data_IF_101951664301
#
_entry.id   IF_101951664301
#
_cell.length_a   1.000
_cell.length_b   1.000
_cell.length_c   1.000
_cell.angle_alpha   90.00
_cell.angle_beta   90.00
_cell.angle_gamma   90.00
#
_symmetry.space_group_name_H-M   'P 1'
#
loop_
_entity.id
_entity.type
_entity.pdbx_description
1 polymer ?
#
# COMPACT_ATOMS: atom_id res chain seq x y z
N UNK A 1 32.55 -86.51 11.21
CA UNK A 1 32.79 -86.07 12.74
C UNK A 1 33.83 -84.41 11.81
N UNK A 2 33.57 -83.20 12.23
CA UNK A 2 32.76 -82.41 13.07
C UNK A 2 31.56 -81.81 12.20
N UNK A 3 30.68 -80.79 12.97
CA UNK A 3 30.10 -79.48 12.98
C UNK A 3 30.35 -77.95 12.60
N UNK A 4 29.56 -77.33 11.35
CA UNK A 4 29.30 -76.22 12.17
C UNK A 4 30.68 -74.90 12.17
N UNK A 5 29.88 -73.63 11.70
CA UNK A 5 29.25 -73.11 10.81
C UNK A 5 29.61 -71.55 10.31
N UNK A 6 28.63 -71.29 8.44
CA UNK A 6 28.61 -69.81 8.65
C UNK A 6 29.77 -69.13 7.67
N UNK A 7 29.76 -68.84 6.31
CA UNK A 7 28.90 -68.07 5.43
C UNK A 7 29.37 -66.47 5.93
N UNK A 8 29.72 -65.88 4.28
CA UNK A 8 29.50 -64.39 4.03
C UNK A 8 30.40 -63.95 2.60
N UNK A 9 29.36 -63.60 1.70
CA UNK A 9 29.85 -63.68 0.57
C UNK A 9 30.46 -62.60 0.61
N UNK A 10 31.74 -62.44 -0.73
CA UNK A 10 32.64 -61.05 -0.90
C UNK A 10 32.17 -60.62 -2.20
N UNK A 11 31.77 -59.80 -1.94
CA UNK A 11 31.44 -58.33 -3.21
C UNK A 11 32.68 -57.54 -3.37
N UNK A 12 32.54 -57.87 -4.80
CA UNK A 12 33.50 -56.62 -5.38
C UNK A 12 33.09 -55.83 -5.30
N UNK A 13 34.09 -54.56 -4.83
CA UNK A 13 33.68 -53.10 -5.47
C UNK A 13 34.27 -52.50 -6.29
N UNK A 14 33.58 -52.13 -7.31
CA UNK A 14 33.89 -51.55 -8.89
C UNK A 14 33.82 -50.06 -8.72
N UNK A 15 35.39 -49.78 -8.14
CA UNK A 15 35.54 -48.18 -8.62
C UNK A 15 35.13 -47.33 -9.53
N UNK A 16 33.97 -46.59 -9.88
CA UNK A 16 33.74 -45.75 -10.46
C UNK A 16 34.31 -44.47 -10.28
N UNK A 17 35.04 -43.64 -10.36
CA UNK A 17 35.70 -42.41 -10.51
C UNK A 17 34.95 -41.56 -11.49
N UNK A 18 33.75 -41.13 -11.23
CA UNK A 18 32.76 -40.16 -11.94
C UNK A 18 33.71 -38.85 -11.33
N UNK A 19 34.06 -38.03 -12.26
CA UNK A 19 34.71 -36.35 -12.33
C UNK A 19 33.28 -35.53 -12.18
N UNK A 20 33.72 -35.27 -10.62
CA UNK A 20 32.52 -34.05 -10.74
C UNK A 20 33.21 -33.04 -11.41
N UNK A 21 32.41 -32.31 -11.84
CA UNK A 21 32.46 -31.10 -12.47
C UNK A 21 31.80 -30.05 -11.66
N UNK A 22 32.60 -29.70 -11.02
CA UNK A 22 32.93 -28.66 -9.68
C UNK A 22 32.43 -27.63 -10.19
N UNK A 23 30.76 -27.74 -9.84
CA UNK A 23 29.97 -25.93 -9.82
C UNK A 23 30.65 -25.12 -8.75
N UNK A 24 30.89 -24.10 -9.17
CA UNK A 24 31.39 -23.21 -7.71
C UNK A 24 30.48 -23.56 -6.80
N UNK A 25 30.85 -23.63 -5.35
CA UNK A 25 29.86 -24.04 -4.37
C UNK A 25 29.04 -22.80 -4.20
N UNK A 26 28.11 -22.67 -3.73
CA UNK A 26 27.19 -21.07 -3.54
C UNK A 26 27.57 -20.61 -2.45
N UNK A 27 27.44 -19.20 -2.40
CA UNK A 27 28.22 -18.66 -1.31
C UNK A 27 27.42 -19.17 -0.17
N UNK A 28 27.90 -18.81 0.89
CA UNK A 28 26.73 -19.60 2.43
C UNK A 28 26.43 -18.11 2.81
N UNK A 29 25.27 -17.86 2.22
CA UNK A 29 24.48 -16.66 2.35
C UNK A 29 23.65 -16.83 3.46
N UNK A 30 23.86 -17.99 4.33
CA UNK A 30 23.49 -17.66 6.37
C UNK A 30 24.25 -16.62 6.75
N UNK A 31 25.17 -17.24 6.54
CA UNK A 31 26.37 -15.98 7.47
C UNK A 31 26.92 -14.95 6.80
N UNK A 32 26.45 -14.73 5.54
CA UNK A 32 26.76 -13.97 4.97
C UNK A 32 26.21 -12.26 5.39
N UNK A 33 26.75 -10.98 6.15
CA UNK A 33 26.18 -9.95 6.69
C UNK A 33 25.34 -9.34 5.12
N UNK A 34 24.55 -8.70 5.87
CA UNK A 34 23.71 -7.33 4.76
C UNK A 34 24.43 -6.42 4.54
N UNK A 35 24.68 -6.02 3.03
CA UNK A 35 24.73 -4.89 2.37
C UNK A 35 23.90 -4.01 2.63
N UNK A 36 24.13 -2.62 3.05
CA UNK A 36 23.73 -1.88 3.72
C UNK A 36 23.11 -1.26 1.71
N UNK A 37 21.73 -0.16 1.85
CA UNK A 37 21.51 0.32 0.20
C UNK A 37 22.08 1.43 0.72
N UNK A 38 22.30 1.95 1.65
CA UNK A 38 22.79 3.62 1.67
C UNK A 38 24.38 2.99 1.28
N UNK A 39 25.29 1.72 1.90
CA UNK A 39 26.38 1.56 1.39
C UNK A 39 26.65 1.55 -0.17
N UNK A 40 25.82 0.87 -0.52
CA UNK A 40 25.75 0.14 -1.74
C UNK A 40 25.35 1.16 -3.30
N UNK A 41 24.70 2.37 -2.56
CA UNK A 41 24.59 3.47 -3.47
C UNK A 41 25.41 4.86 -3.28
N UNK A 42 26.65 4.44 -2.61
CA UNK A 42 27.28 5.21 -1.98
C UNK A 42 28.02 5.88 -3.36
N UNK A 43 28.04 7.78 -3.61
CA UNK A 43 28.86 8.23 -4.35
C UNK A 43 30.02 9.21 -4.12
N UNK A 44 30.93 9.40 -5.21
CA UNK A 44 31.30 10.58 -5.31
C UNK A 44 31.12 11.78 -5.34
N UNK A 45 32.40 13.07 -5.39
CA UNK A 45 31.51 14.14 -5.97
C UNK A 45 31.32 14.95 -7.84
N UNK A 46 31.60 13.57 -8.06
CA UNK A 46 31.18 13.34 -9.83
C UNK A 46 29.68 12.61 -10.03
N UNK A 47 29.40 12.18 -9.08
CA UNK A 47 28.18 11.02 -8.56
C UNK A 47 28.51 9.85 -9.07
N UNK A 48 29.65 9.33 -9.52
CA UNK A 48 30.47 7.99 -9.52
C UNK A 48 30.43 6.84 -8.34
N UNK A 49 29.90 5.51 -9.03
CA UNK A 49 30.00 4.50 -7.69
C UNK A 49 31.15 4.62 -7.11
N UNK A 50 30.84 4.84 -5.40
CA UNK A 50 32.22 4.50 -4.47
C UNK A 50 32.44 3.02 -4.36
N UNK A 51 31.20 2.48 -3.88
CA UNK A 51 30.63 0.78 -3.09
C UNK A 51 32.14 0.21 -4.13
N UNK A 52 33.07 -0.26 -3.03
CA UNK A 52 33.92 -1.02 -3.48
C UNK A 52 33.39 -2.84 -3.30
N UNK A 53 33.25 -3.22 -4.98
CA UNK A 53 32.13 -4.64 -4.78
C UNK A 53 33.00 -5.49 -4.21
N UNK A 54 32.87 -6.27 -3.31
CA UNK A 54 33.18 -7.76 -2.63
C UNK A 54 32.17 -8.69 -2.74
N UNK A 55 31.77 -9.07 -3.87
CA UNK A 55 30.70 -10.23 -4.65
C UNK A 55 31.18 -11.16 -3.31
N UNK A 56 30.22 -11.91 -2.93
CA UNK A 56 28.71 -11.73 -3.25
C UNK A 56 28.07 -10.88 -2.35
N UNK A 57 26.91 -10.48 -3.14
CA UNK A 57 25.66 -8.92 -2.39
C UNK A 57 24.70 -9.90 -1.68
N UNK A 58 24.38 -9.61 -0.39
CA UNK A 58 23.12 -10.02 0.42
C UNK A 58 22.40 -8.94 0.70
N UNK A 59 21.39 -8.57 0.41
CA UNK A 59 20.52 -7.29 0.65
C UNK A 59 19.22 -7.35 1.04
N UNK A 60 18.26 -6.81 2.17
CA UNK A 60 17.13 -7.11 2.45
C UNK A 60 16.37 -5.57 2.51
N UNK A 61 14.93 -5.85 2.05
CA UNK A 61 14.21 -4.60 1.43
C UNK A 61 12.90 -4.96 1.32
N UNK A 62 12.14 -3.65 1.57
CA UNK A 62 10.29 -3.94 1.17
C UNK A 62 10.60 -4.08 -0.62
N UNK A 63 10.34 -4.64 -1.40
CA UNK A 63 9.67 -4.35 -3.04
C UNK A 63 8.76 -3.36 -3.10
N UNK A 64 8.95 -2.25 -3.89
CA UNK A 64 8.01 -1.07 -4.18
C UNK A 64 7.21 -1.04 -5.28
N UNK A 65 7.39 -1.97 -6.24
CA UNK A 65 6.68 -2.09 -7.28
C UNK A 65 6.17 -3.59 -7.81
N UNK A 66 5.00 -4.23 -8.24
CA UNK A 66 5.06 -5.44 -8.91
C UNK A 66 6.20 -5.15 -9.66
N UNK A 67 6.42 -6.38 -10.24
CA UNK A 67 7.36 -7.06 -11.07
C UNK A 67 7.27 -6.12 -12.66
N UNK A 68 5.75 -6.61 -12.90
CA UNK A 68 4.49 -6.56 -14.29
C UNK A 68 4.38 -4.81 -14.27
N UNK A 69 4.61 -3.88 -13.05
CA UNK A 69 4.32 -2.41 -13.57
C UNK A 69 4.94 -1.66 -14.14
N UNK A 70 6.16 -1.84 -14.03
CA UNK A 70 7.38 -1.03 -15.12
C UNK A 70 7.48 -1.22 -15.89
N UNK A 71 7.68 -2.09 -16.30
CA UNK A 71 8.73 -2.35 -17.86
C UNK A 71 7.60 -3.86 -18.72
N UNK A 72 8.05 -3.68 -19.99
CA UNK A 72 7.62 -5.19 -20.20
C UNK A 72 8.05 -6.54 -20.50
N UNK A 73 7.97 -7.19 -19.70
CA UNK A 73 8.59 -8.35 -19.11
C UNK A 73 8.44 -9.76 -20.23
N UNK A 74 7.31 -9.20 -21.51
CA UNK A 74 7.43 -10.59 -22.28
C UNK A 74 8.50 -10.71 -23.38
N UNK A 75 8.65 -12.03 -22.80
CA UNK A 75 9.53 -12.66 -24.01
C UNK A 75 9.17 -12.15 -25.84
N UNK A 76 10.86 -11.90 -25.92
CA UNK A 76 10.24 -10.70 -27.54
C UNK A 76 9.94 -9.45 -27.75
N UNK A 77 9.69 -8.68 -26.57
CA UNK A 77 8.50 -7.70 -26.39
C UNK A 77 9.15 -6.53 -27.08
N UNK A 78 8.29 -5.77 -28.05
CA UNK A 78 9.07 -4.77 -28.86
C UNK A 78 10.23 -3.63 -28.32
N UNK A 79 11.29 -3.32 -29.40
CA UNK A 79 12.60 -2.16 -28.90
C UNK A 79 14.04 -3.39 -29.03
N UNK A 80 14.46 -2.64 -28.75
CA UNK A 80 16.44 -3.09 -28.78
C UNK A 80 16.99 -3.87 -27.79
N UNK A 81 16.09 -4.42 -26.99
CA UNK A 81 16.65 -4.95 -25.62
C UNK A 81 15.64 -6.11 -25.17
N UNK A 82 14.14 -6.11 -26.23
CA UNK A 82 13.57 -7.13 -26.04
C UNK A 82 13.05 -7.04 -24.42
N UNK A 83 12.42 -8.33 -23.99
CA UNK A 83 11.97 -7.91 -22.20
C UNK A 83 12.67 -7.67 -21.76
N UNK A 84 12.18 -6.96 -20.77
CA UNK A 84 12.70 -6.52 -19.53
C UNK A 84 12.17 -6.34 -18.00
N UNK A 85 12.55 -6.38 -17.16
CA UNK A 85 12.31 -6.59 -15.44
C UNK A 85 13.22 -5.94 -14.58
N UNK A 86 11.88 -5.58 -13.85
CA UNK A 86 12.68 -4.74 -13.20
C UNK A 86 12.00 -4.61 -11.37
N UNK A 87 12.68 -4.69 -10.11
CA UNK A 87 12.09 -4.23 -8.89
C UNK A 87 13.07 -3.22 -8.23
N UNK A 88 12.36 -2.86 -7.23
CA UNK A 88 12.97 -2.19 -6.44
C UNK A 88 12.65 -2.17 -5.19
N UNK A 89 13.54 -2.87 -4.03
CA UNK A 89 14.08 -3.11 -3.33
C UNK A 89 14.16 -1.87 -2.01
N UNK A 90 13.64 -1.07 -1.06
CA UNK A 90 14.05 -0.23 -0.13
C UNK A 90 14.19 -0.35 1.26
N UNK A 91 15.55 -0.06 1.83
CA UNK A 91 15.78 -0.25 3.08
C UNK A 91 14.59 -0.57 4.23
N UNK A 92 15.24 -1.41 5.06
CA UNK A 92 14.23 -1.86 6.52
C UNK A 92 14.69 -1.57 7.36
N UNK A 93 15.74 -1.27 7.43
CA UNK A 93 16.76 -1.36 8.46
C UNK A 93 16.34 0.52 9.08
N UNK A 94 16.39 0.56 10.94
CA UNK A 94 16.52 1.80 11.51
C UNK A 94 17.81 2.86 10.66
N UNK A 95 19.21 2.42 10.70
CA UNK A 95 20.45 2.78 10.67
C UNK A 95 20.79 2.79 8.83
N UNK A 96 19.69 2.41 8.02
CA UNK A 96 20.05 2.06 6.46
C UNK A 96 19.03 3.06 6.00
N UNK A 97 18.98 3.35 4.74
CA UNK A 97 18.22 4.30 4.07
C UNK A 97 18.65 3.88 2.31
N UNK A 98 17.39 4.83 1.53
CA UNK A 98 17.61 4.56 0.10
C UNK A 98 17.00 2.98 -0.12
N UNK A 99 17.05 2.81 -1.48
CA UNK A 99 16.68 1.31 -1.84
C UNK A 99 17.77 1.09 -3.49
N UNK A 100 17.58 0.15 -3.86
CA UNK A 100 18.35 -0.44 -5.10
C UNK A 100 17.26 -1.48 -5.71
N UNK A 101 17.60 -0.79 -7.02
CA UNK A 101 16.95 -1.88 -8.38
C UNK A 101 17.95 -3.04 -8.70
N UNK A 102 16.62 -3.32 -9.01
CA UNK A 102 17.56 -4.91 -9.25
C UNK A 102 16.34 -5.09 -10.89
N UNK A 103 17.52 -5.06 -11.75
CA UNK A 103 17.42 -5.14 -13.31
C UNK A 103 17.74 -6.15 -13.95
N UNK A 104 17.32 -6.51 -15.05
CA UNK A 104 17.64 -7.29 -15.92
C UNK A 104 16.72 -7.38 -17.80
N UNK A 105 17.58 -7.07 -18.64
CA UNK A 105 16.96 -6.98 -19.79
C UNK A 105 17.26 -8.59 -21.42
N UNK A 106 16.54 -9.07 -21.65
CA UNK A 106 16.46 -9.90 -22.46
C UNK A 106 17.92 -10.02 -23.50
N UNK A 107 17.98 -9.03 -24.20
CA UNK A 107 18.93 -8.78 -25.29
C UNK A 107 19.40 -7.38 -25.52
N UNK A 108 20.02 -6.74 -23.92
CA UNK A 108 20.67 -5.57 -23.93
C UNK A 108 21.61 -5.51 -25.78
N UNK A 109 21.68 -4.36 -26.46
CA UNK A 109 22.29 -3.83 -26.81
C UNK A 109 24.19 -4.30 -26.93
N UNK A 110 24.84 -3.60 -25.63
CA UNK A 110 26.00 -4.30 -25.42
C UNK A 110 26.73 -5.50 -24.94
N UNK A 111 25.56 -6.22 -24.46
CA UNK A 111 25.93 -7.34 -24.28
C UNK A 111 26.43 -8.18 -25.72
N UNK A 112 26.84 -9.09 -26.03
CA UNK A 112 27.70 -9.87 -26.99
C UNK A 112 26.84 -10.72 -27.19
N UNK A 113 26.32 -11.19 -28.65
CA UNK A 113 25.30 -12.03 -28.83
C UNK A 113 25.04 -13.26 -27.99
N UNK A 114 26.02 -14.05 -28.17
CA UNK A 114 26.39 -15.50 -27.09
C UNK A 114 26.07 -15.15 -25.63
N UNK A 115 25.68 -14.36 -24.94
CA UNK A 115 25.25 -13.17 -23.55
C UNK A 115 23.94 -13.28 -23.38
N UNK A 116 23.06 -13.10 -24.45
CA UNK A 116 21.59 -12.87 -24.81
C UNK A 116 20.89 -13.99 -24.56
N UNK A 117 19.67 -13.42 -23.84
CA UNK A 117 19.04 -14.84 -23.38
C UNK A 117 17.76 -14.82 -24.93
N UNK A 118 17.96 -16.32 -25.15
CA UNK A 118 16.41 -16.44 -26.23
C UNK A 118 14.87 -16.21 -25.63
N UNK A 119 14.08 -16.35 -26.73
CA UNK A 119 12.97 -16.49 -25.63
C UNK A 119 12.48 -17.13 -24.36
N UNK A 120 12.96 -18.31 -24.60
CA UNK A 120 12.86 -19.79 -24.04
C UNK A 120 13.49 -19.60 -22.62
N UNK A 121 14.79 -19.35 -23.09
CA UNK A 121 15.51 -18.76 -21.56
C UNK A 121 15.18 -17.84 -20.72
N UNK A 122 14.49 -16.29 -21.39
CA UNK A 122 14.09 -15.44 -20.66
C UNK A 122 12.49 -15.81 -19.87
N UNK A 123 12.21 -16.46 -20.77
CA UNK A 123 10.91 -17.28 -19.90
C UNK A 123 11.40 -17.85 -18.33
N UNK A 124 11.97 -18.37 -18.74
CA UNK A 124 12.73 -19.75 -17.74
C UNK A 124 13.31 -18.20 -16.17
N UNK A 125 13.95 -17.09 -17.06
CA UNK A 125 14.62 -16.47 -15.85
C UNK A 125 13.18 -15.58 -15.10
N UNK A 126 12.17 -15.01 -15.56
CA UNK A 126 10.73 -14.63 -15.45
C UNK A 126 10.35 -15.53 -14.76
N UNK A 127 10.51 -17.06 -14.90
CA UNK A 127 9.96 -17.88 -14.11
C UNK A 127 10.48 -17.96 -12.65
N UNK A 128 12.08 -17.93 -12.44
CA UNK A 128 12.83 -17.85 -11.27
C UNK A 128 12.78 -16.56 -10.47
N UNK A 129 12.68 -15.13 -11.01
CA UNK A 129 13.17 -13.66 -9.95
C UNK A 129 11.34 -13.42 -9.98
N UNK A 130 10.31 -13.65 -10.28
CA UNK A 130 8.94 -13.54 -9.82
C UNK A 130 8.36 -13.95 -9.09
N UNK A 131 9.13 -15.56 -8.42
CA UNK A 131 8.50 -16.58 -7.86
C UNK A 131 10.00 -17.03 -7.26
N UNK A 132 8.74 -17.36 -5.75
CA UNK A 132 9.93 -17.25 -4.80
C UNK A 132 9.97 -19.17 -4.55
N UNK A 133 11.46 -19.18 -4.75
CA UNK A 133 12.11 -21.06 -4.63
C UNK A 133 11.48 -22.21 -4.15
N UNK A 134 11.31 -21.56 -2.91
CA UNK A 134 10.87 -22.45 -1.44
C UNK A 134 9.30 -22.39 -1.71
N UNK A 135 8.77 -21.86 -1.66
CA UNK A 135 6.99 -21.53 -1.64
C UNK A 135 6.25 -21.54 -3.19
N UNK A 136 6.61 -20.97 -3.97
CA UNK A 136 6.10 -20.50 -4.90
C UNK A 136 5.26 -19.59 -4.77
N UNK A 137 5.32 -18.84 -4.11
CA UNK A 137 4.71 -16.94 -3.70
C UNK A 137 5.23 -16.16 -5.04
N UNK A 138 4.52 -15.62 -5.31
CA UNK A 138 4.55 -14.90 -6.47
C UNK A 138 5.03 -13.56 -5.77
N UNK A 139 5.82 -12.75 -6.62
CA UNK A 139 6.24 -11.66 -5.58
C UNK A 139 5.64 -10.70 -6.15
N UNK A 140 5.05 -10.01 -5.24
CA UNK A 140 4.53 -8.58 -4.39
C UNK A 140 5.09 -7.20 -4.75
N UNK A 141 4.36 -6.16 -4.71
CA UNK A 141 4.86 -4.78 -4.21
C UNK A 141 4.35 -5.23 -2.40
N UNK A 142 5.10 -4.13 -1.77
CA UNK A 142 4.65 -4.84 -0.16
C UNK A 142 5.50 -5.90 0.20
N UNK A 143 6.34 -6.87 -0.38
CA UNK A 143 6.60 -8.41 0.48
C UNK A 143 8.20 -7.59 1.00
N UNK A 144 8.23 -8.32 2.11
CA UNK A 144 9.62 -8.36 2.81
C UNK A 144 10.59 -9.44 2.10
N UNK A 145 11.58 -9.14 0.91
CA UNK A 145 12.62 -9.85 0.81
C UNK A 145 13.89 -9.65 1.18
N UNK A 146 15.05 -10.89 0.71
CA UNK A 146 16.17 -10.98 0.29
C UNK A 146 16.48 -11.28 -1.01
N UNK A 147 17.89 -10.37 -0.97
CA UNK A 147 18.47 -10.28 -2.96
C UNK A 147 19.90 -10.92 -2.15
N UNK A 148 19.91 -12.25 -2.74
CA UNK A 148 21.13 -12.80 -3.22
C UNK A 148 21.86 -13.04 -4.18
N UNK A 149 23.06 -11.46 -4.70
CA UNK A 149 23.42 -12.09 -5.66
C UNK A 149 24.73 -12.09 -5.62
N UNK A 150 25.38 -13.04 -6.71
CA UNK A 150 26.69 -13.37 -7.13
C UNK A 150 27.58 -12.78 -7.63
N UNK A 151 27.58 -11.69 -8.43
CA UNK A 151 28.08 -10.33 -8.57
C UNK A 151 28.18 -9.38 -8.07
N UNK A 152 28.43 -7.91 -7.99
CA UNK A 152 28.32 -6.93 -7.32
C UNK A 152 27.65 -5.98 -8.39
N UNK A 153 26.64 -6.39 -9.48
CA UNK A 153 26.05 -5.65 -10.13
C UNK A 153 26.46 -4.63 -11.06
N UNK A 154 25.78 -3.39 -12.01
CA UNK A 154 26.79 -2.53 -12.70
C UNK A 154 26.32 -1.05 -12.11
N UNK A 155 26.76 -0.22 -11.60
CA UNK A 155 27.13 0.95 -11.95
C UNK A 155 26.26 1.89 -13.43
N UNK A 156 25.55 2.84 -13.58
CA UNK A 156 24.69 2.56 -14.55
C UNK A 156 23.87 4.54 -14.47
N UNK A 157 23.72 5.22 -14.99
CA UNK A 157 23.42 6.01 -14.92
C UNK A 157 22.63 6.82 -13.79
N UNK A 158 23.96 6.98 -12.75
CA UNK A 158 23.84 7.61 -11.42
C UNK A 158 23.99 6.83 -10.11
N UNK A 159 23.56 5.51 -10.36
CA UNK A 159 22.97 4.65 -9.37
C UNK A 159 23.90 3.28 -9.59
N UNK A 160 23.86 2.29 -8.62
CA UNK A 160 24.42 0.81 -8.80
C UNK A 160 23.28 -0.19 -8.32
N UNK A 161 23.38 -0.46 -9.68
CA UNK A 161 21.82 -1.81 -10.08
C UNK A 161 22.39 -3.50 -9.71
N UNK A 162 21.84 -4.19 -8.76
CA UNK A 162 21.67 -5.57 -8.59
C UNK A 162 21.39 -6.06 -10.34
N UNK A 163 22.19 -7.13 -11.08
CA UNK A 163 21.66 -7.33 -12.07
C UNK A 163 22.91 -8.52 -12.93
N UNK A 164 22.64 -9.34 -13.76
CA UNK A 164 23.41 -10.39 -14.09
C UNK A 164 24.72 -10.03 -15.17
N UNK A 165 24.96 -8.73 -15.25
CA UNK A 165 26.10 -7.93 -15.83
C UNK A 165 25.76 -8.12 -17.34
N UNK A 166 24.62 -8.24 -17.77
CA UNK A 166 24.42 -8.66 -19.43
C UNK A 166 24.87 -10.28 -19.80
N UNK A 167 25.03 -10.51 -18.77
CA UNK A 167 25.47 -12.54 -19.11
C UNK A 167 24.33 -13.45 -18.65
N UNK A 168 23.97 -14.35 -19.05
CA UNK A 168 23.16 -15.12 -18.91
C UNK A 168 23.39 -16.45 -18.48
N UNK A 169 24.81 -16.04 -17.65
CA UNK A 169 26.33 -17.22 -16.91
C UNK A 169 25.60 -17.59 -15.69
N UNK A 170 25.23 -18.47 -14.95
CA UNK A 170 24.47 -18.62 -13.78
C UNK A 170 25.16 -18.33 -12.96
N UNK A 171 26.56 -18.05 -12.93
CA UNK A 171 27.70 -17.39 -11.77
C UNK A 171 26.81 -16.12 -11.77
N UNK A 172 26.67 -15.23 -12.98
CA UNK A 172 25.89 -14.17 -12.34
C UNK A 172 24.15 -13.45 -12.16
N UNK A 173 23.89 -14.83 -11.68
CA UNK A 173 22.04 -14.96 -10.95
C UNK A 173 22.41 -14.10 -9.93
N UNK A 174 21.35 -13.25 -9.72
CA UNK A 174 20.46 -13.03 -8.28
C UNK A 174 19.53 -13.82 -8.27
N UNK A 175 19.49 -14.11 -6.67
CA UNK A 175 18.28 -14.73 -6.72
C UNK A 175 17.19 -13.56 -5.62
N UNK A 176 15.92 -13.82 -5.90
CA UNK A 176 15.33 -13.33 -4.53
C UNK A 176 14.46 -14.49 -3.73
N UNK A 177 14.81 -13.76 -2.71
CA UNK A 177 13.87 -14.93 -1.70
C UNK A 177 13.10 -14.22 -0.65
N UNK A 178 11.82 -14.94 -0.49
CA UNK A 178 10.63 -14.36 0.52
C UNK A 178 11.44 -14.35 1.56
N UNK A 179 10.78 -13.49 2.58
CA UNK A 179 10.94 -13.34 4.01
C UNK A 179 9.28 -13.37 4.46
N UNK A 180 8.85 -12.22 3.99
CA UNK A 180 7.46 -12.28 4.52
C UNK A 180 7.05 -11.48 3.92
N UNK A 181 5.90 -11.86 3.42
CA UNK A 181 4.55 -11.57 2.10
C UNK A 181 3.67 -10.62 2.52
N UNK A 182 3.87 -9.37 2.35
CA UNK A 182 2.21 -8.51 2.41
C UNK A 182 2.68 -7.37 3.47
N UNK A 183 3.81 -7.39 3.66
CA UNK A 183 4.43 -6.51 4.78
C UNK A 183 3.59 -4.70 4.76
N UNK A 184 3.49 -4.59 3.08
CA UNK A 184 2.94 -3.46 2.91
C UNK A 184 4.23 -2.88 2.52
N UNK A 185 3.79 -1.21 1.63
CA UNK A 185 4.58 -0.55 1.33
C UNK A 185 4.99 0.03 2.64
N UNK A 186 7.17 0.99 3.17
CA UNK A 186 7.07 1.95 3.76
C UNK A 186 6.32 3.00 3.60
N UNK A 187 5.77 3.66 5.25
CA UNK A 187 5.63 5.14 4.27
C UNK A 187 5.95 6.14 3.82
N UNK A 188 5.44 6.88 3.06
CA UNK A 188 6.39 7.40 1.56
C UNK A 188 7.15 8.32 2.45
N UNK A 189 8.63 8.85 1.83
CA UNK A 189 9.24 9.53 2.53
C UNK A 189 8.34 10.79 1.89
N UNK A 190 7.99 12.05 2.61
CA UNK A 190 7.78 13.25 1.98
C UNK A 190 8.72 14.32 1.68
N UNK A 191 8.68 14.67 0.29
CA UNK A 191 9.39 15.92 -0.57
C UNK A 191 8.43 17.10 0.00
N UNK A 192 9.06 17.92 0.75
CA UNK A 192 8.30 19.16 1.10
C UNK A 192 8.67 20.09 -0.45
N UNK A 193 8.95 19.99 -0.43
CA UNK A 193 9.63 20.80 -2.21
C UNK A 193 10.35 20.45 -2.98
N UNK A 194 9.94 20.73 -4.05
CA UNK A 194 10.78 19.79 -5.39
C UNK A 194 12.45 20.54 -5.44
N UNK A 195 12.45 21.51 -4.85
CA UNK A 195 13.72 22.59 -4.92
C UNK A 195 15.09 21.53 -3.90
N UNK A 196 14.26 20.84 -2.85
CA UNK A 196 14.85 19.56 -1.92
C UNK A 196 15.51 18.51 -2.75
N UNK A 197 15.11 18.54 -3.84
CA UNK A 197 15.45 16.83 -4.52
C UNK A 197 15.95 17.32 -5.85
N UNK A 198 16.06 18.64 -6.31
CA UNK A 198 16.65 18.22 -8.10
C UNK A 198 18.08 18.49 -8.57
N UNK A 199 18.81 18.44 -6.64
CA UNK A 199 20.35 18.67 -6.57
C UNK A 199 20.75 17.57 -6.49
N UNK A 200 22.14 17.63 -6.76
CA UNK A 200 23.09 16.38 -5.89
C UNK A 200 23.99 16.85 -5.06
N UNK A 201 23.81 15.74 -4.02
CA UNK A 201 24.70 15.71 -2.83
C UNK A 201 25.40 14.84 -2.84
N UNK A 202 26.73 14.39 -3.19
CA UNK A 202 27.43 13.34 -2.80
C UNK A 202 27.52 12.76 -1.80
N UNK A 203 27.35 13.42 -0.68
CA UNK A 203 27.03 12.92 1.04
C UNK A 203 25.67 12.23 1.07
N UNK A 204 24.70 11.95 0.10
CA UNK A 204 23.34 11.55 -0.13
C UNK A 204 22.38 11.83 1.28
N UNK A 205 22.98 12.88 2.06
CA UNK A 205 22.32 13.66 2.99
C UNK A 205 20.80 14.33 2.90
N UNK A 206 21.49 15.02 1.65
CA UNK A 206 20.14 15.90 0.39
C UNK A 206 20.01 15.59 -0.35
N UNK A 207 19.59 16.25 -1.00
CA UNK A 207 18.64 16.35 -2.35
C UNK A 207 18.30 14.94 -2.97
N UNK A 208 18.66 14.69 -4.51
CA UNK A 208 17.76 13.72 -4.94
C UNK A 208 18.38 12.97 -5.04
N UNK A 209 19.62 12.03 -4.48
CA UNK A 209 20.56 11.25 -3.88
C UNK A 209 19.86 10.60 -2.83
N UNK A 210 20.02 11.76 -1.80
CA UNK A 210 18.99 11.56 -0.37
C UNK A 210 17.45 10.07 -0.83
N UNK A 211 16.82 10.74 -1.82
CA UNK A 211 15.21 9.98 -2.11
C UNK A 211 15.99 8.87 -3.00
N UNK A 212 16.40 8.46 -3.99
CA UNK A 212 17.07 7.69 -4.91
C UNK A 212 16.65 6.56 -4.51
N UNK A 213 15.95 5.69 -5.48
CA UNK A 213 15.20 4.16 -4.93
C UNK A 213 14.20 4.15 -3.94
N UNK A 214 13.96 5.26 -3.62
CA UNK A 214 12.78 5.40 -2.34
C UNK A 214 11.39 5.79 -2.60
N UNK A 215 10.27 5.19 -1.74
CA UNK A 215 9.03 5.43 -2.09
C UNK A 215 8.68 6.93 -1.47
N UNK A 216 8.33 8.19 -2.23
CA UNK A 216 8.22 9.29 -1.83
C UNK A 216 6.57 9.94 -2.22
N UNK A 217 6.07 10.81 -1.48
CA UNK A 217 5.14 11.47 -1.55
C UNK A 217 5.89 13.02 -1.85
N UNK A 218 5.22 13.64 -2.89
CA UNK A 218 5.57 15.16 -3.35
C UNK A 218 3.86 15.47 -3.79
N UNK A 219 4.00 16.62 -2.92
CA UNK A 219 2.30 17.39 -2.12
C UNK A 219 2.16 18.12 -3.34
N UNK A 220 1.19 18.48 -4.03
CA UNK A 220 0.55 20.00 -4.48
C UNK A 220 1.72 20.59 -5.98
N UNK A 221 1.92 19.17 -6.88
CA UNK A 221 2.48 19.55 -7.67
C UNK A 221 1.53 19.79 -9.51
N UNK A 222 2.30 20.42 -10.04
CA UNK A 222 0.60 20.65 -11.38
C UNK A 222 1.74 20.38 -12.70
N UNK A 223 1.02 19.24 -13.62
CA UNK A 223 1.25 19.00 -14.74
C UNK A 223 2.00 20.39 -15.40
N UNK A 224 3.10 20.66 -15.67
CA UNK A 224 3.61 22.14 -16.48
C UNK A 224 4.08 21.52 -18.18
N UNK A 225 3.92 20.08 -18.25
CA UNK A 225 4.32 20.04 -19.63
C UNK A 225 4.34 18.36 -20.16
N UNK A 226 4.39 18.14 -21.30
CA UNK A 226 4.49 16.64 -21.83
C UNK A 226 3.25 15.95 -22.09
N UNK A 227 2.58 14.85 -22.38
CA UNK A 227 1.32 14.05 -23.01
C UNK A 227 1.19 13.55 -22.25
N UNK A 228 -0.29 13.30 -21.60
CA UNK A 228 -0.72 12.47 -20.97
C UNK A 228 -0.79 10.43 -21.02
N UNK A 229 -0.13 10.10 -20.64
CA UNK A 229 -0.82 8.38 -20.97
C UNK A 229 0.59 7.46 -20.53
N UNK A 230 0.23 6.21 -20.63
CA UNK A 230 1.28 5.06 -20.47
C UNK A 230 2.46 5.32 -21.08
N UNK A 231 3.85 4.95 -20.09
CA UNK A 231 4.64 5.20 -20.77
C UNK A 231 5.36 6.87 -20.88
N UNK A 232 4.51 7.87 -20.39
CA UNK A 232 5.15 9.05 -20.83
C UNK A 232 6.04 9.64 -20.03
N UNK A 233 7.01 10.85 -20.42
CA UNK A 233 7.46 11.52 -19.71
C UNK A 233 6.96 13.03 -19.44
N UNK A 234 6.58 13.20 -18.53
CA UNK A 234 5.81 14.71 -17.77
C UNK A 234 6.92 15.38 -17.28
N UNK A 235 6.38 16.35 -16.77
CA UNK A 235 6.89 17.86 -16.31
C UNK A 235 6.09 18.13 -15.27
N UNK A 236 6.51 17.82 -13.90
CA UNK A 236 5.68 18.71 -12.92
C UNK A 236 6.63 19.82 -12.42
N UNK A 237 5.88 20.69 -11.48
CA UNK A 237 6.36 21.57 -10.81
C UNK A 237 5.59 22.05 -9.89
N UNK A 238 5.96 22.18 -8.26
CA UNK A 238 5.34 22.85 -7.19
C UNK A 238 5.64 24.58 -6.81
N UNK A 239 6.09 24.97 -8.61
CA UNK A 239 6.22 26.34 -8.46
C UNK A 239 7.97 26.96 -7.89
N UNK A 240 8.58 26.25 -6.90
CA UNK A 240 9.92 26.01 -6.56
C UNK A 240 11.15 25.37 -7.53
N UNK A 241 10.47 24.54 -8.17
CA UNK A 241 11.60 23.82 -9.16
C UNK A 241 10.76 22.78 -9.99
N UNK A 242 11.36 22.35 -11.27
CA UNK A 242 10.22 21.23 -12.32
C UNK A 242 11.17 19.97 -11.75
N UNK A 243 10.24 19.01 -11.53
CA UNK A 243 10.42 17.45 -11.66
C UNK A 243 10.01 16.58 -12.93
N UNK A 244 11.40 15.55 -13.63
CA UNK A 244 10.67 15.08 -14.53
C UNK A 244 9.54 13.87 -13.75
N UNK A 245 8.20 13.60 -14.25
CA UNK A 245 7.39 12.45 -13.72
C UNK A 245 7.30 11.62 -14.99
N UNK A 246 7.86 10.26 -14.43
CA UNK A 246 7.67 8.96 -15.43
C UNK A 246 6.42 8.20 -15.17
N UNK A 247 5.21 7.91 -16.14
CA UNK A 247 4.39 7.13 -16.01
C UNK A 247 4.35 5.52 -16.82
N UNK A 248 3.86 4.97 -16.10
CA UNK A 248 4.59 3.63 -16.30
C UNK A 248 4.07 2.87 -17.66
N UNK A 249 4.61 1.74 -17.82
CA UNK A 249 4.81 1.35 -19.38
C UNK A 249 3.44 0.81 -19.22
N UNK A 250 3.35 -0.32 -17.99
CA UNK A 250 2.10 -1.01 -17.86
C UNK A 250 0.76 -0.84 -16.77
N UNK A 251 1.45 0.77 -16.60
CA UNK A 251 0.17 1.42 -15.89
C UNK A 251 -1.44 1.80 -16.20
N UNK A 252 -2.31 2.11 -15.71
CA UNK A 252 -3.23 2.15 -16.35
C UNK A 252 -3.98 3.75 -16.63
N UNK A 253 -3.12 4.46 -16.68
CA UNK A 253 -3.25 5.90 -17.42
C UNK A 253 -4.05 6.29 -18.27
N UNK A 254 -3.97 5.36 -19.84
CA UNK A 254 -5.16 5.89 -20.33
C UNK A 254 -6.33 5.17 -20.50
N UNK A 255 -6.72 5.23 -19.36
CA UNK A 255 -7.96 4.50 -18.76
C UNK A 255 -8.25 5.93 -18.34
N UNK A 256 -7.92 7.23 -17.47
CA UNK A 256 -7.91 8.23 -16.99
C UNK A 256 -7.74 9.44 -18.12
N UNK A 257 -8.26 10.47 -17.23
CA UNK A 257 -8.30 11.75 -17.78
C UNK A 257 -6.51 12.27 -16.90
N UNK A 258 -5.41 13.42 -17.26
CA UNK A 258 -4.33 13.63 -16.30
C UNK A 258 -5.66 14.28 -15.47
N UNK A 259 -4.76 14.76 -14.22
CA UNK A 259 -5.60 15.82 -12.97
C UNK A 259 -5.09 16.72 -13.69
N UNK A 260 -6.70 17.65 -13.02
CA UNK A 260 -6.89 18.81 -13.18
C UNK A 260 -6.19 19.49 -12.25
N UNK A 261 -5.43 20.26 -12.21
CA UNK A 261 -4.47 21.61 -11.00
C UNK A 261 -3.86 20.83 -10.51
N UNK A 262 -3.17 21.33 -9.65
CA UNK A 262 -2.69 20.44 -8.23
C UNK A 262 -3.16 19.13 -7.92
N UNK A 263 -2.17 18.00 -7.81
CA UNK A 263 -2.29 17.08 -7.22
C UNK A 263 -1.22 16.36 -6.75
N UNK A 264 -0.90 15.28 -5.52
CA UNK A 264 -0.58 14.99 -5.09
C UNK A 264 0.33 13.51 -5.85
N UNK A 265 1.48 13.41 -5.93
CA UNK A 265 2.05 12.49 -6.51
C UNK A 265 2.86 11.23 -5.24
N UNK A 266 2.14 10.25 -5.09
CA UNK A 266 3.11 9.31 -4.54
C UNK A 266 4.26 8.29 -5.90
N UNK A 267 4.95 7.92 -5.53
CA UNK A 267 5.56 7.30 -6.29
C UNK A 267 7.57 6.66 -6.19
N UNK A 268 8.36 5.91 -6.99
CA UNK A 268 9.17 5.73 -6.31
C UNK A 268 10.58 6.89 -7.19
N UNK A 269 10.89 7.61 -6.48
CA UNK A 269 11.65 8.47 -6.87
C UNK A 269 13.11 7.80 -7.10
N UNK A 270 13.58 8.27 -8.62
CA UNK A 270 14.85 7.34 -9.11
C UNK A 270 15.52 8.40 -9.72
N UNK A 271 16.64 8.00 -10.49
CA UNK A 271 17.52 8.52 -11.33
C UNK A 271 18.09 8.00 -12.69
N UNK A 272 17.90 8.79 -13.21
CA UNK A 272 18.31 8.21 -15.42
C UNK A 272 19.01 9.06 -15.59
N UNK A 273 20.48 9.36 -15.26
CA UNK A 273 21.00 10.65 -16.21
C UNK A 273 21.43 9.62 -17.79
N UNK A 274 21.09 10.99 -18.24
CA UNK A 274 21.25 10.68 -19.69
C UNK A 274 22.20 11.19 -20.41
N UNK A 275 23.53 11.06 -19.59
CA UNK A 275 25.22 11.47 -20.07
C UNK A 275 25.82 11.00 -19.15
N UNK A 276 27.37 11.18 -19.21
CA UNK A 276 28.23 10.62 -18.27
C UNK A 276 28.00 11.73 -16.78
N UNK A 277 27.77 12.41 -16.73
CA UNK A 277 27.13 13.35 -15.68
C UNK A 277 26.22 12.43 -14.50
N UNK A 278 26.77 12.25 -13.45
CA UNK A 278 26.22 11.09 -13.03
C UNK A 278 25.81 11.86 -11.99
N UNK A 279 25.19 13.65 -11.72
CA UNK A 279 24.97 14.43 -11.06
C UNK A 279 23.31 14.80 -11.02
N UNK A 280 23.02 14.40 -12.25
CA UNK A 280 22.05 14.68 -13.07
C UNK A 280 20.49 13.70 -13.41
N UNK A 281 19.32 13.83 -13.54
CA UNK A 281 18.72 12.84 -14.34
C UNK A 281 17.56 12.60 -12.98
N UNK A 282 17.13 12.84 -12.45
CA UNK A 282 16.38 12.70 -11.02
C UNK A 282 14.72 13.04 -11.50
N UNK A 283 14.03 11.69 -11.44
CA UNK A 283 12.26 11.69 -11.88
C UNK A 283 11.97 11.07 -10.42
N UNK A 284 10.69 10.90 -10.79
CA UNK A 284 9.60 10.30 -9.55
C UNK A 284 9.10 9.58 -11.05
N UNK A 285 8.60 8.26 -10.55
CA UNK A 285 8.05 7.09 -11.00
C UNK A 285 6.73 6.47 -10.83
N UNK A 286 5.19 6.70 -11.14
CA UNK A 286 4.25 6.45 -10.78
C UNK A 286 3.81 5.38 -11.79
N UNK A 287 3.49 4.61 -10.83
CA UNK A 287 3.20 2.79 -10.98
C UNK A 287 1.77 3.11 -11.84
N UNK A 288 1.06 3.46 -10.72
CA UNK A 288 -0.59 3.56 -11.26
C UNK A 288 -1.32 4.77 -11.06
N UNK A 289 -2.58 4.75 -11.72
CA UNK A 289 -3.11 6.65 -11.35
C UNK A 289 -3.94 6.12 -9.90
N UNK A 290 -3.74 5.04 -9.37
CA UNK A 290 -3.94 5.06 -7.92
C UNK A 290 -3.17 5.58 -6.49
N UNK A 291 -1.74 5.75 -7.62
CA UNK A 291 -0.86 6.27 -7.02
C UNK A 291 -0.71 8.44 -7.23
N UNK A 292 -1.17 8.58 -8.14
CA UNK A 292 -2.07 10.13 -7.90
C UNK A 292 -3.60 10.07 -7.05
N UNK A 293 -2.51 11.44 -6.28
CA UNK A 293 -3.84 12.01 -5.36
C UNK A 293 -4.59 13.41 -5.78
N UNK A 294 -5.28 13.21 -7.25
CA UNK A 294 -5.88 14.30 -7.52
C UNK A 294 -6.47 15.52 -6.48
N UNK A 295 -6.36 16.53 -6.06
CA UNK A 295 -7.06 17.51 -5.61
C UNK A 295 -8.47 18.19 -5.85
N UNK A 296 -8.56 18.11 -6.87
CA UNK A 296 -9.66 18.40 -8.07
C UNK A 296 -11.02 17.35 -8.10
N UNK A 297 -10.82 16.42 -7.46
CA UNK A 297 -11.69 15.45 -7.11
C UNK A 297 -12.65 15.93 -6.06
N UNK A 298 -13.99 16.36 -6.61
CA UNK A 298 -15.15 16.23 -5.39
C UNK A 298 -14.63 15.38 -3.96
N UNK A 299 -14.85 15.78 -3.02
CA UNK A 299 -15.26 15.09 -1.48
C UNK A 299 -16.36 14.49 -1.82
N UNK A 300 -16.68 12.92 -1.45
CA UNK A 300 -17.27 12.00 -0.86
C UNK A 300 -17.84 12.00 0.32
N UNK A 301 -18.79 11.28 0.94
CA UNK A 301 -19.39 10.74 1.47
C UNK A 301 -19.43 9.42 1.90
N UNK A 302 -18.13 8.49 2.66
CA UNK A 302 -17.54 7.45 2.05
C UNK A 302 -18.39 6.00 3.47
N UNK A 303 -18.55 6.81 4.28
CA UNK A 303 -19.34 6.02 5.24
C UNK A 303 -20.20 6.91 6.84
N UNK A 304 -20.85 6.10 7.23
CA UNK A 304 -21.52 6.67 8.39
C UNK A 304 -22.19 5.73 9.09
N UNK A 305 -21.52 5.74 10.63
CA UNK A 305 -21.79 5.39 11.93
C UNK A 305 -22.74 5.82 12.88
N UNK A 306 -23.28 4.77 13.74
CA UNK A 306 -23.69 5.82 14.92
C UNK A 306 -23.08 4.89 16.32
N UNK A 307 -22.54 5.73 16.73
CA UNK A 307 -21.48 5.06 17.68
C UNK A 307 -21.74 5.45 19.45
N UNK A 308 -21.73 4.62 19.97
CA UNK A 308 -21.78 4.77 21.61
C UNK A 308 -21.44 4.30 22.50
N UNK A 309 -20.50 4.23 23.96
CA UNK A 309 -20.05 4.09 24.87
C UNK A 309 -20.84 3.20 25.61
N UNK A 310 -20.42 1.74 25.46
CA UNK A 310 -21.36 0.49 26.36
C UNK A 310 -20.50 0.42 27.71
N UNK A 311 -21.21 1.33 28.78
CA UNK A 311 -19.76 1.55 29.87
C UNK A 311 -18.34 1.13 30.07
N UNK A 312 -18.26 0.32 30.84
CA UNK A 312 -16.64 -0.69 30.63
C UNK A 312 -16.65 -1.59 29.76
N UNK A 313 -17.67 -1.72 28.48
CA UNK A 313 -17.39 -2.99 27.09
C UNK A 313 -16.87 -2.17 26.20
N UNK A 314 -16.48 -1.03 26.19
CA UNK A 314 -16.12 -0.30 25.40
C UNK A 314 -16.92 1.08 24.60
N UNK A 315 -16.33 1.23 23.22
CA UNK A 315 -17.45 1.76 21.71
C UNK A 315 -17.74 0.36 20.88
N UNK A 316 -18.93 1.12 20.71
CA UNK A 316 -19.62 -0.19 19.48
C UNK A 316 -20.02 0.95 18.63
N UNK A 317 -19.90 0.62 17.19
CA UNK A 317 -20.74 1.55 16.13
C UNK A 317 -21.65 0.79 15.23
N UNK A 318 -22.84 1.54 15.56
CA UNK A 318 -24.03 0.59 14.75
C UNK A 318 -23.95 1.16 13.05
N UNK A 319 -23.39 0.49 11.83
CA UNK A 319 -23.30 0.86 10.35
C UNK A 319 -24.86 1.97 10.07
N UNK A 320 -24.35 2.84 9.39
CA UNK A 320 -25.28 2.97 8.43
C UNK A 320 -25.41 3.21 7.27
N UNK A 321 -26.32 2.53 6.80
CA UNK A 321 -26.18 2.54 4.97
C UNK A 321 -26.46 3.87 4.58
N UNK A 322 -26.10 4.71 3.99
CA UNK A 322 -26.06 6.07 2.88
C UNK A 322 -27.01 5.75 1.80
N UNK A 323 -26.99 4.64 1.46
CA UNK A 323 -28.44 4.25 0.49
C UNK A 323 -29.36 2.93 0.42
N UNK A 324 -30.20 2.71 0.21
CA UNK A 324 -30.94 1.51 0.32
C UNK A 324 -31.61 1.59 2.05
N UNK A 325 -32.18 0.63 2.42
CA UNK A 325 -32.43 0.69 3.74
C UNK A 325 -32.16 0.82 5.14
N UNK A 326 -32.77 1.90 5.49
CA UNK A 326 -32.07 2.47 7.20
C UNK A 326 -31.91 1.75 8.18
N UNK A 327 -30.62 1.55 8.39
CA UNK A 327 -30.14 1.03 9.96
C UNK A 327 -31.49 1.63 10.96
N UNK A 328 -32.15 0.42 11.71
CA UNK A 328 -32.93 0.52 13.07
C UNK A 328 -31.49 0.67 14.57
N UNK A 329 -31.29 1.96 14.75
CA UNK A 329 -30.76 2.05 16.12
C UNK A 329 -31.63 1.87 17.27
N UNK A 330 -31.05 0.47 18.16
CA UNK A 330 -32.69 0.01 19.07
C UNK A 330 -32.05 0.85 20.57
N UNK A 331 -30.77 0.91 20.65
CA UNK A 331 -30.19 1.27 21.82
C UNK A 331 -30.51 2.77 22.20
N UNK A 332 -30.85 2.87 23.75
CA UNK A 332 -31.98 3.60 24.54
C UNK A 332 -31.02 5.08 24.01
N UNK A 333 -32.35 6.55 24.11
CA UNK A 333 -31.56 7.81 23.19
C UNK A 333 -31.91 7.77 22.03
N UNK A 334 -31.41 6.73 20.89
CA UNK A 334 -31.24 6.85 19.81
C UNK A 334 -30.07 6.97 19.42
N UNK A 335 -29.46 8.04 18.38
CA UNK A 335 -28.02 7.78 18.04
C UNK A 335 -27.99 9.05 18.28
N UNK A 336 -26.54 8.91 19.69
CA UNK A 336 -26.34 9.88 20.54
C UNK A 336 -24.68 10.89 19.72
N UNK A 337 -24.21 10.04 18.83
CA UNK A 337 -23.20 10.44 17.92
C UNK A 337 -23.27 9.57 16.58
N UNK A 338 -22.75 10.34 15.50
CA UNK A 338 -22.42 9.89 14.44
C UNK A 338 -21.03 10.35 14.14
N UNK A 339 -20.55 9.26 13.70
CA UNK A 339 -19.18 9.94 12.46
C UNK A 339 -19.08 9.52 11.30
N UNK A 340 -19.00 10.70 10.48
CA UNK A 340 -19.23 10.26 9.07
C UNK A 340 -17.86 10.49 8.56
N UNK A 341 -17.19 9.26 7.49
CA UNK A 341 -16.27 9.32 6.92
C UNK A 341 -16.15 9.88 5.31
N UNK A 342 -15.30 10.93 5.10
CA UNK A 342 -15.20 11.63 3.57
C UNK A 342 -13.98 11.26 3.20
N UNK A 343 -13.91 10.60 1.77
CA UNK A 343 -12.93 10.59 0.68
C UNK A 343 -11.56 11.97 1.09
N UNK A 344 -11.67 13.12 1.64
CA UNK A 344 -10.96 13.98 1.99
C UNK A 344 -10.97 14.66 3.22
N UNK A 345 -9.92 15.18 3.53
CA UNK A 345 -9.85 16.25 4.66
C UNK A 345 -11.37 17.28 3.99
N UNK A 346 -12.37 17.52 4.68
CA UNK A 346 -13.18 18.76 4.55
C UNK A 346 -13.05 19.93 5.36
N UNK A 347 -14.00 21.11 5.18
CA UNK A 347 -14.46 21.88 6.04
C UNK A 347 -15.44 22.49 5.66
N UNK A 348 -16.09 23.25 6.34
CA UNK A 348 -17.51 24.12 6.32
C UNK A 348 -17.29 25.32 5.09
N UNK A 349 -18.09 25.52 4.19
CA UNK A 349 -17.73 26.24 3.44
C UNK A 349 -17.97 28.04 4.09
N UNK A 350 -18.21 28.07 4.33
CA UNK A 350 -17.85 29.55 5.46
C UNK A 350 -17.04 29.62 6.81
N UNK A 351 -16.62 28.86 7.04
CA UNK A 351 -15.36 28.51 8.17
C UNK A 351 -16.17 27.81 9.42
N UNK A 352 -17.39 28.12 9.44
CA UNK A 352 -18.19 27.58 10.63
C UNK A 352 -19.21 26.84 10.42
N UNK A 353 -18.82 25.36 11.24
CA UNK A 353 -19.71 23.76 11.47
C UNK A 353 -20.86 24.37 12.15
N UNK A 354 -22.20 24.67 11.56
CA UNK A 354 -23.48 25.09 12.32
C UNK A 354 -24.85 24.09 11.54
N UNK A 355 -25.98 24.87 11.97
CA UNK A 355 -27.09 24.28 11.52
C UNK A 355 -27.78 24.58 9.70
N UNK A 356 -26.49 25.21 9.32
CA UNK A 356 -26.69 25.28 7.75
C UNK A 356 -25.86 24.42 6.82
N UNK A 357 -24.96 23.92 7.41
CA UNK A 357 -24.30 22.40 7.05
C UNK A 357 -24.91 21.25 7.61
N UNK A 358 -25.53 21.33 8.39
CA UNK A 358 -25.94 19.96 9.36
C UNK A 358 -27.52 20.30 9.88
N UNK A 359 -28.50 19.47 8.72
CA UNK A 359 -30.17 19.75 8.90
C UNK A 359 -30.63 18.08 9.45
N UNK A 360 -31.08 18.41 10.79
CA UNK A 360 -32.17 17.06 11.33
C UNK A 360 -33.75 17.31 11.22
N UNK A 361 -33.87 16.16 10.44
CA UNK A 361 -35.12 16.29 10.40
C UNK A 361 -36.24 15.92 11.68
N UNK A 362 -35.52 15.66 13.04
CA UNK A 362 -35.91 15.73 13.90
C UNK A 362 -34.38 15.31 15.19
N UNK A 363 -35.06 15.22 16.45
CA UNK A 363 -33.95 15.55 17.21
C UNK A 363 -33.40 16.96 17.73
N UNK A 364 -32.16 17.18 17.79
CA UNK A 364 -31.71 18.45 18.25
C UNK A 364 -29.76 18.40 17.69
N UNK A 365 -29.01 18.59 17.17
CA UNK A 365 -27.59 18.88 17.01
C UNK A 365 -27.05 19.88 18.23
N UNK A 366 -26.31 19.04 19.52
CA UNK A 366 -25.36 19.49 19.89
C UNK A 366 -24.15 20.14 20.12
N UNK A 367 -24.11 19.25 19.12
CA UNK A 367 -21.98 19.60 18.40
C UNK A 367 -21.68 19.49 17.83
N UNK A 368 -20.63 19.47 16.85
CA UNK A 368 -20.10 18.86 15.54
C UNK A 368 -18.71 19.74 15.37
N UNK A 369 -17.89 18.48 15.02
CA UNK A 369 -16.93 19.13 15.01
C UNK A 369 -15.90 18.34 13.85
N UNK A 370 -15.24 18.76 12.72
CA UNK A 370 -14.39 18.16 11.99
C UNK A 370 -12.76 17.91 12.42
N UNK A 371 -12.36 16.42 12.15
CA UNK A 371 -11.23 16.34 12.13
C UNK A 371 -10.25 15.74 10.69
N UNK A 372 -9.95 16.36 9.58
CA UNK A 372 -9.43 15.94 8.23
C UNK A 372 -10.40 15.31 7.95
N UNK A 373 -10.82 13.95 7.61
CA UNK A 373 -11.39 13.38 6.95
C UNK A 373 -12.47 12.61 7.35
N UNK A 374 -13.04 12.88 9.04
CA UNK A 374 -13.80 12.62 9.55
C UNK A 374 -14.68 13.78 10.67
N UNK A 375 -16.02 13.76 10.11
CA UNK A 375 -16.70 14.70 11.28
C UNK A 375 -17.62 13.95 12.00
N UNK A 376 -18.02 14.40 13.16
CA UNK A 376 -18.40 14.19 14.29
C UNK A 376 -19.76 14.75 14.76
N UNK A 377 -20.90 14.38 14.76
CA UNK A 377 -21.87 15.00 15.05
C UNK A 377 -22.52 14.10 16.13
N UNK A 378 -22.68 15.24 17.20
CA UNK A 378 -23.52 14.73 19.05
C UNK A 378 -24.50 15.38 18.43
N UNK A 379 -25.81 13.92 19.05
CA UNK A 379 -26.96 14.51 18.72
C UNK A 379 -27.91 14.54 20.11
N UNK A 380 -28.80 15.31 20.42
CA UNK A 380 -29.89 14.69 21.63
C UNK A 380 -31.24 15.05 21.06
N UNK A 381 -32.51 14.45 22.18
CA UNK A 381 -34.18 14.72 21.71
C UNK A 381 -34.51 14.11 20.70
N UNK A 382 -33.95 13.22 20.21
CA UNK A 382 -34.65 12.42 19.21
C UNK A 382 -35.66 11.53 19.58
N UNK A 383 -36.98 11.45 19.29
CA UNK A 383 -37.74 10.48 19.70
C UNK A 383 -37.85 9.63 19.07
N UNK A 384 -38.59 8.77 19.72
CA UNK A 384 -38.93 7.38 19.61
C UNK A 384 -40.27 6.53 19.56
N UNK A 385 -40.86 6.10 18.69
CA UNK A 385 -40.31 5.63 17.03
C UNK A 385 -40.45 6.80 16.12
N UNK A 386 -39.25 7.19 15.77
CA UNK A 386 -38.82 8.31 14.32
C UNK A 386 -38.36 7.85 13.09
N UNK A 387 -38.08 8.69 12.43
CA UNK A 387 -36.94 8.97 11.60
C UNK A 387 -36.24 9.94 11.26
N UNK A 388 -35.22 9.56 11.60
CA UNK A 388 -34.03 11.16 11.43
C UNK A 388 -33.38 10.88 10.29
N UNK A 389 -33.38 12.03 9.48
CA UNK A 389 -32.48 12.15 8.29
C UNK A 389 -31.78 13.19 8.78
N UNK A 390 -30.34 12.72 8.29
CA UNK A 390 -29.13 14.22 8.62
C UNK A 390 -28.93 14.32 6.94
N UNK A 391 -29.30 16.18 6.70
CA UNK A 391 -28.91 16.09 5.49
C UNK A 391 -27.13 17.42 5.48
N UNK A 392 -26.83 16.89 5.13
CA UNK A 392 -24.87 17.88 5.15
C UNK A 392 -25.45 18.63 3.78
N UNK A 393 -24.79 19.72 3.78
CA UNK A 393 -24.95 20.63 2.51
C UNK A 393 -23.35 21.85 3.31
N UNK A 394 -22.76 22.58 2.61
CA UNK A 394 -22.17 23.72 2.64
C UNK A 394 -21.14 22.80 3.07
N UNK A 395 -20.46 21.52 2.70
CA UNK A 395 -18.96 21.08 3.15
C UNK A 395 -18.57 21.25 1.86
N UNK A 396 -16.77 21.82 1.14
CA UNK A 396 -16.02 21.55 0.92
C UNK A 396 -14.48 20.57 1.37
N UNK A 397 -13.89 20.46 -0.07
CA UNK A 397 -12.49 20.00 1.27
C UNK A 397 -11.72 21.41 1.17
N UNK A 398 -10.27 20.87 1.82
CA UNK A 398 -9.55 22.62 2.37
C UNK A 398 -9.08 23.22 0.90
N UNK A 399 -9.37 23.12 -0.38
CA UNK A 399 -9.11 23.80 -1.70
C UNK A 399 -10.99 24.03 -2.21
N UNK A 400 -11.66 23.91 -1.73
CA UNK A 400 -13.21 24.66 -1.72
C UNK A 400 -13.87 24.40 -2.89
N UNK A 401 -13.44 22.55 -3.40
CA UNK A 401 -14.27 21.43 -4.06
C UNK A 401 -15.67 21.15 -3.25
N UNK A 402 -16.26 21.30 -4.05
CA UNK A 402 -17.82 20.60 -3.43
C UNK A 402 -18.38 19.47 -2.42
N UNK A 403 -18.50 19.22 -1.53
CA UNK A 403 -19.02 17.52 -1.54
C UNK A 403 -20.17 17.08 -2.72
N UNK A 404 -19.63 16.19 -3.13
CA UNK A 404 -21.05 15.52 -4.26
C UNK A 404 -20.63 14.17 -3.54
N UNK A 405 -21.88 13.30 -4.58
CA UNK A 405 -22.67 12.30 -3.99
C UNK A 405 -23.83 12.08 -3.08
N UNK A 406 -24.12 11.00 -2.51
CA UNK A 406 -24.61 10.79 -1.36
C UNK A 406 -24.44 12.35 -0.24
N UNK A 407 -25.84 13.04 0.29
CA UNK A 407 -25.84 14.17 0.93
C UNK A 407 -26.95 14.10 2.13
N UNK A 408 -26.89 12.93 2.32
CA UNK A 408 -28.42 12.59 2.83
C UNK A 408 -28.05 11.25 4.23
N UNK A 409 -28.54 11.00 4.67
CA UNK A 409 -28.33 9.55 4.84
C UNK A 409 -29.31 9.71 6.05
N UNK A 410 -30.37 8.08 6.32
CA UNK A 410 -31.29 7.75 7.28
C UNK A 410 -31.05 6.89 8.15
N UNK A 411 -31.53 7.26 9.64
CA UNK A 411 -31.66 6.09 10.88
C UNK A 411 -33.28 6.25 11.14
N UNK A 412 -33.32 4.77 11.32
CA UNK A 412 -34.49 4.54 12.23
C UNK A 412 -34.25 4.08 13.66
N UNK A 413 -34.87 5.48 14.14
CA UNK A 413 -34.60 5.13 15.56
C UNK A 413 -36.09 4.48 16.52
N UNK A 414 -35.68 3.40 16.59
CA UNK A 414 -36.62 2.13 17.48
C UNK A 414 -36.35 1.71 18.70
N UNK A 415 -36.38 2.62 19.49
CA UNK A 415 -35.41 1.89 21.24
C UNK A 415 -36.07 0.43 21.33
N UNK A 416 -35.50 -0.46 21.35
CA UNK A 416 -35.57 -1.74 21.45
C UNK A 416 -35.86 -2.55 20.75
N UNK A 417 -35.51 -2.37 18.95
CA UNK A 417 -35.86 -3.42 18.09
C UNK A 417 -34.42 -3.69 17.69
N UNK A 418 -34.00 -4.89 18.61
CA UNK A 418 -32.69 -4.87 18.14
C UNK A 418 -32.38 -6.28 17.36
N UNK A 419 -33.66 -6.93 16.49
CA UNK A 419 -33.60 -7.32 15.54
C UNK A 419 -33.86 -6.85 14.16
N UNK A 420 -33.97 -5.92 14.34
CA UNK A 420 -34.00 -4.77 13.27
C UNK A 420 -35.13 -5.09 12.32
N UNK A 421 -36.38 -5.86 12.52
CA UNK A 421 -37.66 -6.42 12.15
C UNK A 421 -38.63 -4.85 11.52
N UNK A 422 -38.03 -4.03 12.15
CA UNK A 422 -38.87 -2.82 11.90
C UNK A 422 -40.34 -2.69 13.05
N UNK A 423 -40.09 -3.22 13.94
CA UNK A 423 -41.50 -3.11 14.85
C UNK A 423 -40.51 -4.11 15.97
N UNK A 424 -41.04 -3.59 17.54
CA UNK A 424 -40.65 -3.99 18.62
C UNK A 424 -42.10 -5.01 19.23
N UNK A 425 -41.19 -6.47 19.54
CA UNK A 425 -42.48 -7.38 19.76
C UNK A 425 -41.47 -8.45 20.30
N UNK A 426 -42.18 -9.55 20.24
CA UNK A 426 -41.46 -11.00 21.37
C UNK A 426 -40.16 -11.45 20.41
N UNK A 427 -40.13 -11.37 19.42
CA UNK A 427 -38.71 -11.74 18.78
C UNK A 427 -37.42 -10.63 19.69
N UNK A 428 -37.69 -9.73 19.89
CA UNK A 428 -37.03 -9.00 20.31
C UNK A 428 -36.60 -9.02 21.85
N UNK A 429 -37.88 -9.10 22.29
CA UNK A 429 -37.38 -10.55 23.71
C UNK A 429 -36.60 -11.04 23.56
N UNK A 430 -36.68 -11.95 22.71
CA UNK A 430 -36.05 -13.44 22.73
C UNK A 430 -34.43 -12.93 22.29
N UNK A 431 -33.97 -12.08 21.63
CA UNK A 431 -33.08 -11.73 21.12
C UNK A 431 -31.79 -11.70 22.49
N UNK A 432 -33.09 -10.30 23.08
CA UNK A 432 -32.14 -10.08 24.19
C UNK A 432 -31.76 -11.16 25.16
N UNK A 433 -32.92 -11.98 25.65
CA UNK A 433 -33.13 -13.07 26.22
C UNK A 433 -32.09 -13.97 25.85
N UNK A 434 -31.32 -14.19 24.68
CA UNK A 434 -30.58 -15.02 24.28
C UNK A 434 -29.25 -14.76 24.72
N UNK A 435 -28.74 -13.75 24.87
CA UNK A 435 -27.81 -12.62 25.73
C UNK A 435 -27.45 -12.41 26.64
N UNK A 436 -28.65 -13.03 27.45
CA UNK A 436 -28.53 -12.30 29.04
C UNK A 436 -27.42 -12.61 29.78
N UNK A 437 -26.22 -12.03 30.69
CA UNK A 437 -25.82 -12.17 31.30
C UNK A 437 -23.95 -12.81 30.31
N UNK A 438 -24.37 -12.70 28.79
CA UNK A 438 -23.06 -12.74 28.10
C UNK A 438 -22.75 -11.09 27.93
N UNK A 439 -21.08 -11.50 27.87
CA UNK A 439 -20.41 -10.04 27.28
C UNK A 439 -21.01 -9.31 26.35
N UNK A 440 -20.72 -7.98 26.75
CA UNK A 440 -20.90 -7.23 25.68
C UNK A 440 -19.87 -7.52 23.80
N UNK A 441 -20.48 -7.27 22.94
CA UNK A 441 -19.01 -7.43 21.71
C UNK A 441 -20.23 -6.99 20.47
N UNK A 442 -18.87 -7.44 19.69
CA UNK A 442 -19.37 -6.51 18.26
C UNK A 442 -20.48 -7.00 17.39
N UNK A 443 -20.92 -8.46 18.15
CA UNK A 443 -22.32 -9.22 17.74
C UNK A 443 -23.28 -9.03 18.28
N UNK A 444 -23.74 -7.83 19.07
CA UNK A 444 -24.35 -8.66 20.22
C UNK A 444 -24.41 -7.22 21.12
N UNK A 445 -24.23 -6.15 20.28
CA UNK A 445 -23.87 -5.12 21.37
C UNK A 445 -25.35 -4.23 20.96
N UNK A 446 -26.29 -4.42 20.47
CA UNK A 446 -27.29 -3.88 19.89
C UNK A 446 -28.35 -4.46 20.96
N UNK A 447 -27.88 -5.57 21.60
CA UNK A 447 -28.96 -6.09 22.63
C UNK A 447 -28.31 -5.66 24.01
N UNK A 448 -27.81 -4.69 24.45
CA UNK A 448 -27.18 -4.05 25.65
C UNK A 448 -27.98 -2.78 25.12
N UNK A 449 -29.57 -2.68 25.57
CA UNK A 449 -30.50 -1.44 24.99
C UNK A 449 -29.97 -0.38 25.95
N UNK A 450 -29.60 -0.50 26.96
CA UNK A 450 -29.58 0.64 28.29
C UNK A 450 -28.35 1.33 28.03
N UNK A 451 -26.99 0.54 27.38
CA UNK A 451 -25.55 0.77 26.78
C UNK A 451 -24.53 1.09 28.08
N UNK A 452 -25.12 -0.01 29.17
CA UNK A 452 -24.25 0.40 30.48
C UNK A 452 -23.20 -0.62 30.39
N UNK A 453 -22.74 -1.42 29.53
CA UNK A 453 -21.99 -2.87 29.21
C UNK A 453 -22.38 -3.95 29.59
N UNK A 454 -23.60 -4.31 30.04
CA UNK A 454 -24.37 -5.48 30.49
C UNK A 454 -25.20 -5.84 29.69
N UNK A 455 -25.42 -7.02 29.28
CA UNK A 455 -27.00 -7.70 28.61
C UNK A 455 -27.49 -8.18 29.96
N UNK A 456 -28.30 -7.50 30.73
CA UNK A 456 -29.44 -8.22 31.46
C UNK A 456 -30.97 -7.85 31.65
N UNK A 457 -31.38 -8.20 32.40
CA UNK A 457 -32.80 -7.90 32.41
C UNK A 457 -33.46 -6.58 32.49
N UNK A 458 -32.30 -5.82 33.15
CA UNK A 458 -32.65 -4.20 32.74
C UNK A 458 -33.38 -3.86 31.17
N UNK A 459 -32.38 -4.57 30.35
CA UNK A 459 -32.71 -4.33 29.11
C UNK A 459 -34.05 -4.90 28.75
N UNK A 460 -33.82 -5.91 29.10
CA UNK A 460 -35.04 -6.82 28.64
C UNK A 460 -36.39 -6.08 29.38
N UNK A 461 -36.22 -5.76 29.86
CA UNK A 461 -37.34 -4.78 30.44
C UNK A 461 -37.52 -3.76 30.09
N UNK A 462 -36.18 -2.41 29.01
CA UNK A 462 -36.68 -2.01 28.70
C UNK A 462 -37.32 -1.97 27.15
N UNK A 463 -36.69 -3.09 26.36
CA UNK A 463 -37.47 -3.65 25.02
C UNK A 463 -39.19 -3.80 25.83
N UNK A 464 -39.70 -4.59 26.72
CA UNK A 464 -40.75 -4.55 27.20
C UNK A 464 -41.62 -3.38 26.99
N UNK A 465 -41.01 -2.03 27.66
CA UNK A 465 -41.59 -0.54 27.76
C UNK A 465 -42.59 -0.59 26.26
N UNK A 466 -41.56 -0.98 25.59
CA UNK A 466 -41.63 0.00 23.81
C UNK A 466 -42.37 -1.92 22.95
N UNK A 467 -43.25 -2.64 23.75
CA UNK A 467 -43.81 -3.27 22.89
C UNK A 467 -44.71 -2.94 22.59
N UNK A 468 -45.45 -2.77 21.21
CA UNK A 468 -46.35 -3.06 20.42
C UNK A 468 -46.48 -1.24 19.68
N UNK A 469 -45.43 -0.54 20.10
CA UNK A 469 -45.30 1.05 19.86
C UNK A 469 -44.60 1.45 18.47
#
# INVERSE_FOLDING_TARGET
>A
MHQNPWLGTVMVWGIILSGSLAFADDPDWETLPYTAHAAYQAVDVTGAGTFLPSPPIRMKGIILNNPEDMLNMSAGAPGVVGGQWQIIIQAVEPDDWGGTACWMGQTPPIAPLPLRYTNAEWEAEMSRVNYDPLTGHHFRQGDLVEVRARIPGLFHQGKTNINEAHSKDPANDFDVILIEAGVGRPGPAVIPSLADAVFFDSTRLTGGEYYQATWVRINDVQIVGGTWGANAMLSISDGTATLPMKLSVMGDFNDYDPPAGSFDVLGIFNQESPSNDFTTGYQVWVMRMADIVDHNTDPILLSAVSRKIHGQAGVFDLDLPLSGTPAIEPRVGGPTEIILTFSKAVQATDGQLDDTEIALSVGTLVDAAMDGAEMRLVLADIPTPSLLTITISGITDLIDNPLSGDTELTVKVHTGNVNGDSAVNILDLSAVKSQLFAPVTFSNFTCDVLVDGTINIQDLSKVKTHLFD
#
